data_IF_025615224982
#
_entry.id   IF_025615224982
#
_cell.length_a   1.000
_cell.length_b   1.000
_cell.length_c   1.000
_cell.angle_alpha   90.00
_cell.angle_beta   90.00
_cell.angle_gamma   90.00
#
_symmetry.space_group_name_H-M   'P 1'
#
loop_
_entity.id
_entity.type
_entity.pdbx_description
1 polymer ?
#
# COMPACT_ATOMS: atom_id res chain seq x y z
N UNK A 1 -0.73 -36.53 -30.03
CA UNK A 1 -2.21 -35.94 -29.82
C UNK A 1 -3.51 -36.92 -29.53
N UNK A 2 -3.43 -37.12 -28.54
CA UNK A 2 -4.55 -37.40 -27.13
C UNK A 2 -4.87 -37.26 -25.66
N UNK A 3 -5.82 -36.44 -25.38
CA UNK A 3 -6.24 -36.09 -24.38
C UNK A 3 -6.97 -35.12 -24.05
N UNK A 4 -8.42 -35.87 -24.90
CA UNK A 4 -9.28 -34.62 -24.54
C UNK A 4 -11.02 -36.06 -24.98
N UNK A 5 -11.35 -36.39 -23.89
CA UNK A 5 -12.52 -37.47 -23.78
C UNK A 5 -12.46 -38.70 -22.98
N UNK A 6 -12.62 -38.35 -21.50
CA UNK A 6 -13.78 -39.03 -20.89
C UNK A 6 -13.78 -38.74 -19.33
N UNK A 7 -14.91 -37.94 -19.05
CA UNK A 7 -15.64 -38.05 -17.57
C UNK A 7 -16.46 -37.23 -17.12
N UNK A 8 -17.87 -36.76 -16.87
CA UNK A 8 -19.10 -37.49 -17.44
C UNK A 8 -20.22 -36.67 -17.09
N UNK A 9 -20.83 -36.91 -17.84
CA UNK A 9 -22.70 -36.46 -17.51
C UNK A 9 -22.76 -37.42 -16.89
N UNK A 10 -23.29 -37.29 -15.55
CA UNK A 10 -24.54 -37.59 -14.24
C UNK A 10 -24.29 -36.86 -13.52
N UNK A 11 -24.69 -35.82 -13.07
CA UNK A 11 -25.69 -35.53 -11.76
C UNK A 11 -26.35 -34.68 -11.83
N UNK A 12 -27.36 -34.67 -11.37
CA UNK A 12 -28.56 -33.79 -11.71
C UNK A 12 -27.89 -32.09 -11.65
N UNK A 13 -27.76 -31.32 -11.89
CA UNK A 13 -27.14 -29.99 -11.21
C UNK A 13 -29.03 -28.98 -11.87
N UNK A 14 -29.87 -29.03 -11.25
CA UNK A 14 -31.16 -27.77 -10.99
C UNK A 14 -30.03 -26.69 -11.20
N UNK A 15 -31.44 -25.85 -12.46
CA UNK A 15 -30.77 -24.74 -13.03
C UNK A 15 -31.22 -23.36 -11.95
N UNK A 16 -29.91 -23.82 -10.70
CA UNK A 16 -30.25 -22.97 -9.84
C UNK A 16 -29.33 -21.49 -10.72
N UNK A 17 -29.87 -20.37 -11.11
CA UNK A 17 -29.50 -19.14 -10.87
C UNK A 17 -27.95 -19.04 -11.02
N UNK A 18 -27.53 -18.69 -12.10
CA UNK A 18 -25.91 -18.17 -12.05
C UNK A 18 -26.06 -16.63 -11.89
N UNK A 19 -26.03 -16.25 -10.78
CA UNK A 19 -26.23 -14.97 -10.53
C UNK A 19 -24.51 -14.85 -10.52
N UNK A 20 -24.52 -13.93 -12.01
CA UNK A 20 -23.11 -12.93 -11.76
C UNK A 20 -23.31 -12.49 -10.40
N UNK A 21 -21.75 -12.74 -9.55
CA UNK A 21 -21.56 -11.88 -8.62
C UNK A 21 -20.93 -11.16 -9.54
N UNK A 22 -21.48 -9.61 -8.96
CA UNK A 22 -21.08 -8.01 -9.35
C UNK A 22 -20.28 -7.99 -8.24
N UNK A 23 -19.12 -6.66 -8.61
CA UNK A 23 -18.45 -5.92 -7.88
C UNK A 23 -18.72 -4.63 -7.98
N UNK A 24 -20.19 -3.74 -7.05
CA UNK A 24 -19.94 -2.52 -7.33
C UNK A 24 -19.05 -1.55 -6.85
N UNK A 25 -19.03 -0.68 -7.76
CA UNK A 25 -17.78 0.80 -7.43
C UNK A 25 -18.39 2.18 -7.62
N UNK A 26 -20.13 2.03 -7.14
CA UNK A 26 -20.59 3.15 -7.95
C UNK A 26 -20.01 4.62 -8.01
N UNK A 27 -19.20 4.84 -7.11
CA UNK A 27 -18.36 6.10 -7.03
C UNK A 27 -17.45 6.30 -8.30
N UNK A 28 -17.16 5.02 -9.34
CA UNK A 28 -16.71 5.15 -10.48
C UNK A 28 -17.41 5.77 -11.47
N UNK A 29 -18.63 5.30 -11.80
CA UNK A 29 -19.46 6.75 -12.32
C UNK A 29 -18.90 7.93 -12.22
N UNK A 30 -19.32 8.49 -11.08
CA UNK A 30 -18.91 9.90 -11.01
C UNK A 30 -17.37 10.08 -11.21
N UNK A 31 -16.50 9.41 -11.10
CA UNK A 31 -14.89 9.60 -11.36
C UNK A 31 -14.78 9.75 -13.10
N UNK A 32 -15.35 8.76 -13.98
CA UNK A 32 -15.32 8.71 -15.59
C UNK A 32 -16.41 9.54 -15.85
N UNK A 33 -17.19 10.19 -16.06
CA UNK A 33 -18.24 11.22 -15.81
C UNK A 33 -17.74 12.83 -15.62
N UNK A 34 -16.58 12.48 -14.50
CA UNK A 34 -15.75 14.23 -13.89
C UNK A 34 -15.26 14.82 -15.23
N UNK A 35 -14.75 13.69 -15.57
CA UNK A 35 -13.86 14.27 -17.20
C UNK A 35 -12.07 15.08 -16.58
N UNK A 36 -11.64 14.45 -17.01
CA UNK A 36 -9.93 14.94 -16.95
C UNK A 36 -9.87 15.24 -14.99
N UNK A 37 -8.90 14.99 -14.48
CA UNK A 37 -8.16 15.29 -13.57
C UNK A 37 -7.34 17.07 -13.36
N UNK A 38 -7.40 17.74 -12.37
CA UNK A 38 -6.59 19.05 -12.56
C UNK A 38 -5.66 19.49 -13.69
N UNK A 39 -4.97 20.54 -13.99
CA UNK A 39 -4.22 20.25 -15.33
C UNK A 39 -2.76 19.42 -15.52
N UNK A 40 -2.57 18.50 -16.00
CA UNK A 40 -1.44 17.95 -15.99
C UNK A 40 -1.80 16.02 -15.70
N UNK A 41 -0.64 15.71 -15.99
CA UNK A 41 -0.82 13.96 -15.54
C UNK A 41 -0.23 13.58 -14.43
N UNK A 42 -1.39 12.84 -13.26
CA UNK A 42 -1.19 12.67 -12.46
C UNK A 42 0.15 11.38 -11.87
N UNK A 43 0.35 10.62 -12.70
CA UNK A 43 1.30 10.02 -12.91
C UNK A 43 2.56 10.97 -12.90
N UNK A 44 2.97 11.38 -14.10
CA UNK A 44 4.09 12.53 -14.27
C UNK A 44 3.89 13.16 -13.35
N UNK A 45 2.88 13.87 -12.44
CA UNK A 45 3.27 14.48 -11.37
C UNK A 45 4.45 13.93 -10.57
N UNK A 46 4.13 13.17 -9.98
CA UNK A 46 5.20 11.73 -9.19
C UNK A 46 6.71 11.84 -9.93
N UNK A 47 6.54 11.54 -10.93
CA UNK A 47 7.76 11.39 -11.27
C UNK A 47 9.12 11.95 -10.59
N UNK A 48 9.09 13.47 -10.68
CA UNK A 48 10.16 13.71 -9.95
C UNK A 48 9.77 14.37 -8.67
N UNK A 49 8.51 14.28 -8.28
CA UNK A 49 8.18 14.00 -6.83
C UNK A 49 9.08 13.78 -5.89
N UNK A 50 9.33 14.95 -4.80
CA UNK A 50 10.24 14.20 -3.56
C UNK A 50 9.62 13.27 -2.78
N UNK A 51 8.40 13.49 -2.25
CA UNK A 51 7.55 13.32 -1.06
C UNK A 51 6.91 12.12 -1.42
N UNK A 52 7.60 10.84 -1.49
CA UNK A 52 6.57 9.23 -1.73
C UNK A 52 5.56 9.06 -0.96
N UNK A 53 5.40 9.51 0.33
CA UNK A 53 4.55 9.04 1.23
C UNK A 53 3.40 10.07 0.86
N UNK A 54 3.62 11.39 0.96
CA UNK A 54 2.18 12.07 0.35
C UNK A 54 2.01 11.82 -0.97
N UNK A 55 2.95 11.29 -1.89
CA UNK A 55 2.37 10.73 -3.22
C UNK A 55 1.60 9.40 -3.51
N UNK A 56 1.88 8.64 -2.18
CA UNK A 56 1.61 7.47 -2.59
C UNK A 56 2.86 6.29 -3.24
N UNK A 57 3.48 6.97 -3.62
CA UNK A 57 4.21 5.77 -4.02
C UNK A 57 5.32 4.77 -3.28
N UNK A 58 5.37 3.75 -3.46
CA UNK A 58 5.76 2.62 -2.75
C UNK A 58 7.13 2.30 -3.27
N UNK A 59 7.59 2.25 -4.23
CA UNK A 59 8.62 1.84 -4.74
C UNK A 59 9.26 2.49 -6.31
N UNK A 60 10.30 3.34 -6.59
CA UNK A 60 10.61 4.01 -7.73
C UNK A 60 11.65 2.39 -8.27
N UNK A 61 11.72 2.39 -9.78
CA UNK A 61 12.51 1.70 -10.30
C UNK A 61 13.38 2.44 -11.17
N UNK A 62 14.24 1.40 -12.26
CA UNK A 62 14.33 2.10 -13.45
C UNK A 62 13.51 3.24 -14.37
N UNK A 63 12.56 2.66 -14.78
CA UNK A 63 11.47 3.02 -15.72
C UNK A 63 9.98 2.84 -15.46
N UNK A 64 10.22 2.25 -14.26
CA UNK A 64 8.91 2.60 -13.68
C UNK A 64 8.47 2.81 -12.35
N UNK A 65 7.27 2.75 -11.62
CA UNK A 65 7.16 3.09 -10.24
C UNK A 65 5.78 2.02 -9.85
N UNK A 66 5.71 2.14 -8.24
CA UNK A 66 4.63 1.60 -8.17
C UNK A 66 4.00 2.52 -7.09
N UNK A 67 2.81 2.40 -6.93
CA UNK A 67 1.77 3.53 -6.53
C UNK A 67 0.72 3.08 -5.47
N UNK A 68 0.21 3.34 -4.32
CA UNK A 68 -1.57 3.01 -4.36
C UNK A 68 -1.97 4.10 -5.06
N UNK A 69 -3.27 3.12 -5.26
CA UNK A 69 -4.47 4.05 -6.02
C UNK A 69 -5.20 4.39 -4.59
N UNK A 70 -5.62 5.84 -4.92
CA UNK A 70 -6.23 6.47 -3.81
C UNK A 70 -7.42 6.51 -3.98
N UNK A 71 -8.29 5.87 -4.58
CA UNK A 71 -9.55 5.31 -4.51
C UNK A 71 -9.31 4.03 -5.12
N UNK A 72 -9.34 3.22 -3.96
CA UNK A 72 -9.02 1.21 -4.46
C UNK A 72 -10.22 0.84 -4.41
N UNK A 73 -10.10 -0.48 -4.96
CA UNK A 73 -11.28 -1.22 -5.29
C UNK A 73 -11.04 -2.18 -4.03
N UNK A 74 -9.90 -2.61 -3.43
CA UNK A 74 -10.38 -3.28 -2.22
C UNK A 74 -8.85 -2.71 -1.78
N UNK A 75 -8.84 -2.76 -0.30
CA UNK A 75 -7.37 -2.59 0.32
C UNK A 75 -6.20 -3.22 -0.15
N UNK A 76 -4.99 -2.55 -0.02
CA UNK A 76 -4.19 -3.02 -1.00
C UNK A 76 -4.00 -2.38 -2.46
N UNK A 77 -4.99 -2.08 -3.03
CA UNK A 77 -4.76 -1.73 -4.47
C UNK A 77 -3.77 -0.85 -4.97
N UNK A 78 -2.84 -1.63 -5.87
CA UNK A 78 -1.35 -1.14 -6.29
C UNK A 78 -1.93 -0.43 -7.36
N UNK A 79 -0.85 0.28 -8.35
CA UNK A 79 -0.63 0.47 -9.42
C UNK A 79 1.03 0.31 -9.61
N UNK A 80 1.22 -0.25 -11.27
CA UNK A 80 2.52 0.24 -11.39
C UNK A 80 2.19 1.21 -12.79
N UNK A 81 3.42 1.64 -13.04
CA UNK A 81 3.18 2.72 -13.83
C UNK A 81 4.59 3.02 -14.70
N UNK A 82 4.86 3.24 -16.03
CA UNK A 82 6.02 3.69 -16.04
C UNK A 82 6.42 5.70 -16.04
N UNK A 83 7.70 5.72 -15.90
CA UNK A 83 7.97 7.21 -16.12
C UNK A 83 7.41 8.08 -17.19
N UNK A 84 7.46 7.23 -18.81
CA UNK A 84 7.15 7.47 -19.87
C UNK A 84 5.38 8.06 -20.17
N UNK A 85 5.25 8.79 -20.41
CA UNK A 85 3.87 9.27 -20.77
C UNK A 85 3.15 8.46 -21.99
N UNK A 86 3.02 7.25 -21.86
CA UNK A 86 2.23 6.36 -22.72
C UNK A 86 0.61 6.13 -22.63
N UNK A 87 -0.02 6.17 -22.97
CA UNK A 87 -1.40 5.48 -23.61
C UNK A 87 -1.52 4.06 -23.01
N UNK A 88 -0.83 3.60 -24.07
CA UNK A 88 -0.88 1.96 -24.49
C UNK A 88 0.46 1.08 -24.38
N UNK A 89 0.22 0.21 -23.62
CA UNK A 89 1.40 -1.21 -23.81
C UNK A 89 1.92 -1.02 -24.91
N UNK A 90 1.39 -0.59 -26.10
CA UNK A 90 1.67 -0.91 -27.79
C UNK A 90 2.79 0.45 -27.94
N UNK A 91 3.35 1.18 -27.11
CA UNK A 91 3.89 2.90 -27.32
C UNK A 91 5.49 2.72 -26.60
N UNK A 92 4.87 1.48 -25.54
CA UNK A 92 5.89 1.65 -24.73
C UNK A 92 7.48 0.43 -25.00
N UNK A 93 8.53 0.77 -24.95
CA UNK A 93 9.68 -0.48 -24.96
C UNK A 93 10.15 -1.16 -23.93
N UNK A 94 10.50 -2.39 -24.50
CA UNK A 94 10.22 -3.87 -24.30
C UNK A 94 10.93 -3.70 -22.88
N UNK A 95 12.20 -3.21 -22.52
CA UNK A 95 12.88 -3.22 -20.75
C UNK A 95 11.57 -2.52 -20.02
N UNK A 96 11.23 -1.42 -20.48
CA UNK A 96 10.01 -0.86 -19.58
C UNK A 96 8.94 -1.98 -19.55
N UNK A 97 8.35 -2.77 -19.99
CA UNK A 97 7.21 -3.56 -19.94
C UNK A 97 8.33 -4.65 -19.41
N UNK A 98 9.47 -5.25 -19.47
CA UNK A 98 9.73 -6.37 -18.88
C UNK A 98 10.17 -5.80 -17.42
N UNK A 99 10.10 -4.66 -16.68
CA UNK A 99 10.56 -4.25 -15.65
C UNK A 99 8.86 -4.70 -14.70
N UNK A 100 7.89 -3.77 -15.41
CA UNK A 100 6.73 -3.79 -15.20
C UNK A 100 6.50 -5.71 -14.64
N UNK A 101 6.29 -6.03 -15.58
CA UNK A 101 6.19 -8.01 -15.72
C UNK A 101 6.92 -8.22 -14.11
N UNK A 102 8.18 -8.15 -13.86
CA UNK A 102 9.04 -8.31 -13.01
C UNK A 102 8.48 -8.11 -11.79
N UNK A 103 7.89 -6.99 -11.52
CA UNK A 103 7.59 -6.35 -10.26
C UNK A 103 6.14 -6.50 -9.67
N UNK A 104 5.50 -7.20 -10.88
CA UNK A 104 3.91 -8.30 -10.28
C UNK A 104 4.16 -8.93 -9.15
N UNK A 105 4.74 -10.39 -9.64
CA UNK A 105 5.60 -11.35 -8.44
C UNK A 105 5.71 -10.96 -7.45
N UNK A 106 6.60 -9.81 -7.35
CA UNK A 106 7.00 -8.95 -5.58
C UNK A 106 5.98 -8.47 -4.95
N UNK A 107 4.89 -7.65 -5.74
CA UNK A 107 3.79 -6.93 -5.33
C UNK A 107 2.82 -8.17 -5.06
N UNK A 108 2.76 -9.20 -5.52
CA UNK A 108 1.34 -10.17 -5.21
C UNK A 108 2.16 -11.17 -3.84
N UNK A 109 3.33 -10.51 -3.50
CA UNK A 109 3.65 -11.32 -2.40
C UNK A 109 3.92 -10.66 -1.36
N UNK A 110 4.31 -9.33 -1.62
CA UNK A 110 4.43 -8.34 -0.48
C UNK A 110 2.79 -8.39 0.30
N UNK A 111 1.69 -8.22 -0.66
CA UNK A 111 0.18 -8.11 -0.31
C UNK A 111 -0.19 -9.45 0.08
N UNK A 112 0.55 -10.27 -0.52
CA UNK A 112 -0.01 -11.66 0.32
C UNK A 112 -0.05 -12.03 1.42
N UNK A 113 1.20 -11.45 1.72
CA UNK A 113 1.68 -11.95 3.32
C UNK A 113 1.19 -10.29 4.29
N UNK A 114 1.03 -9.20 3.64
CA UNK A 114 0.41 -8.41 4.55
C UNK A 114 -1.02 -8.98 4.98
N UNK A 115 -1.96 -9.64 3.50
CA UNK A 115 -3.58 -9.14 3.52
C UNK A 115 -3.92 -10.37 3.94
N UNK A 116 -3.35 -11.20 3.57
CA UNK A 116 -3.66 -12.64 3.39
C UNK A 116 -4.32 -13.22 2.38
N UNK A 117 -4.51 -12.57 1.58
CA UNK A 117 -5.46 -12.19 0.17
C UNK A 117 -5.77 -13.52 -0.29
N UNK A 118 -6.40 -13.84 -1.11
CA UNK A 118 -6.73 -15.44 -0.95
C UNK A 118 -6.54 -15.53 -2.77
N UNK A 119 -6.61 -14.55 -3.76
CA UNK A 119 -6.03 -13.89 -5.17
C UNK A 119 -5.70 -12.87 -5.60
N UNK A 120 -5.44 -12.68 -6.40
CA UNK A 120 -5.59 -10.91 -7.16
C UNK A 120 -6.34 -11.01 -8.85
N UNK A 121 -6.70 -9.60 -9.15
CA UNK A 121 -6.97 -9.21 -10.59
C UNK A 121 -5.67 -8.41 -10.91
N UNK A 122 -5.32 -8.41 -11.93
CA UNK A 122 -3.85 -8.17 -12.90
C UNK A 122 -4.78 -7.51 -14.14
N UNK A 123 -4.58 -6.44 -14.43
CA UNK A 123 -4.94 -5.98 -15.47
C UNK A 123 -4.67 -4.42 -15.88
N UNK A 124 -4.36 -4.13 -17.29
CA UNK A 124 -4.28 -2.81 -17.79
C UNK A 124 -5.42 -2.43 -18.50
N UNK A 125 -6.32 -1.27 -18.17
CA UNK A 125 -7.27 -0.64 -19.43
C UNK A 125 -6.98 0.55 -20.58
N UNK A 126 -6.98 0.25 -21.47
CA UNK A 126 -6.21 0.72 -22.62
C UNK A 126 -7.59 1.60 -23.10
N UNK A 127 -6.90 3.02 -23.28
CA UNK A 127 -8.57 3.81 -23.61
C UNK A 127 -10.05 3.67 -22.88
N UNK A 128 -10.62 5.25 -23.03
CA UNK A 128 -11.36 5.72 -22.35
C UNK A 128 -12.63 4.25 -22.51
N UNK A 129 -12.76 4.05 -23.49
CA UNK A 129 -14.26 2.91 -23.60
C UNK A 129 -13.97 0.87 -22.96
N UNK A 130 -11.99 1.24 -22.59
CA UNK A 130 -12.31 -0.01 -21.83
C UNK A 130 -12.28 0.39 -20.06
N UNK A 131 -12.60 1.45 -20.15
CA UNK A 131 -12.81 1.86 -18.92
C UNK A 131 -11.60 2.73 -18.00
N UNK A 132 -10.43 3.46 -18.89
CA UNK A 132 -9.05 3.91 -17.94
C UNK A 132 -9.73 4.89 -17.71
N UNK A 133 -9.35 5.15 -16.06
CA UNK A 133 -9.53 6.65 -15.70
C UNK A 133 -9.16 7.64 -15.83
N UNK A 134 -7.43 7.33 -16.71
CA UNK A 134 -6.47 7.99 -17.00
C UNK A 134 -6.43 7.47 -18.09
N UNK A 135 -6.45 8.22 -19.52
CA UNK A 135 -6.69 7.29 -20.25
C UNK A 135 -5.34 7.34 -21.15
N UNK A 136 -4.33 8.94 -20.59
CA UNK A 136 -3.25 8.59 -21.58
C UNK A 136 -1.94 8.31 -21.06
N UNK A 137 -1.81 7.73 -20.04
CA UNK A 137 -0.59 7.21 -19.41
C UNK A 137 -0.88 5.77 -18.78
N UNK A 138 -0.60 4.66 -19.40
CA UNK A 138 -0.98 3.61 -18.83
C UNK A 138 -0.74 3.66 -18.04
N UNK A 139 -0.99 2.38 -17.07
CA UNK A 139 -0.49 1.95 -15.39
C UNK A 139 -1.99 0.92 -15.21
N UNK A 140 -0.52 -0.79 -14.78
CA UNK A 140 -1.04 -2.00 -14.45
C UNK A 140 -1.71 -1.95 -13.40
N UNK A 141 -3.22 -2.38 -12.92
CA UNK A 141 -3.61 -2.77 -11.67
C UNK A 141 -3.03 -4.15 -11.41
N UNK A 142 -2.95 -3.88 -9.30
CA UNK A 142 -2.83 -5.64 -8.92
C UNK A 142 -3.49 -4.88 -7.60
N UNK A 143 -4.86 -5.90 -7.98
CA UNK A 143 -6.10 -5.81 -6.47
C UNK A 143 -6.21 -6.96 -6.28
N UNK A 144 -5.99 -7.02 -4.78
CA UNK A 144 -5.97 -8.23 -4.31
C UNK A 144 -7.61 -8.05 -3.80
N UNK A 145 -8.04 -9.20 -3.52
CA UNK A 145 -9.40 -10.15 -3.63
C UNK A 145 -9.52 -11.74 -2.50
N UNK A 146 -10.79 -11.57 -1.87
CA UNK A 146 -11.19 -12.34 -1.20
C UNK A 146 -12.54 -13.35 -1.66
N UNK A 147 -12.76 -14.19 -1.00
CA UNK A 147 -13.92 -14.83 -1.37
C UNK A 147 -15.28 -14.17 -0.73
N UNK A 148 -16.16 -13.56 -1.09
CA UNK A 148 -17.31 -12.89 -0.52
C UNK A 148 -17.26 -11.22 -0.65
N UNK A 149 -16.15 -10.58 -1.11
CA UNK A 149 -14.94 -9.19 -0.74
C UNK A 149 -16.09 -8.13 -1.21
N UNK A 150 -17.62 -8.56 -2.60
CA UNK A 150 -18.54 -8.69 -2.83
C UNK A 150 -19.69 -8.49 -2.09
N UNK A 151 -20.00 -7.08 -1.42
CA UNK A 151 -21.02 -6.94 -0.22
C UNK A 151 -22.17 -5.92 -0.81
N UNK A 152 -23.08 -5.90 0.17
CA UNK A 152 -24.22 -4.69 0.03
C UNK A 152 -23.65 -3.39 -0.11
N UNK A 153 -22.58 -2.91 0.78
CA UNK A 153 -22.02 -1.72 0.96
C UNK A 153 -21.98 -0.91 -0.11
N UNK A 154 -21.45 -1.11 -1.12
CA UNK A 154 -21.60 -0.50 -2.23
C UNK A 154 -22.37 0.19 -3.39
N UNK A 155 -23.39 -1.08 -2.93
CA UNK A 155 -24.23 -1.14 -3.91
C UNK A 155 -25.53 -0.45 -3.52
N UNK A 156 -26.15 -0.30 -2.38
CA UNK A 156 -26.93 0.21 -1.48
C UNK A 156 -26.48 1.27 -0.82
N UNK A 157 -25.38 1.46 -0.50
CA UNK A 157 -24.84 3.15 0.37
C UNK A 157 -23.72 3.77 -0.36
N UNK A 158 -23.40 3.46 -2.18
CA UNK A 158 -22.70 3.76 -2.47
C UNK A 158 -21.66 3.74 -1.77
N UNK A 159 -21.20 3.03 -0.96
CA UNK A 159 -19.84 3.27 -0.11
C UNK A 159 -19.06 2.21 0.27
N UNK A 160 -17.51 2.09 -0.06
CA UNK A 160 -16.66 1.27 -0.01
C UNK A 160 -15.98 1.02 1.67
N UNK A 161 -16.33 -0.07 2.53
CA UNK A 161 -15.84 0.16 3.81
C UNK A 161 -14.16 0.02 3.63
N UNK A 162 -13.37 0.68 4.12
CA UNK A 162 -11.61 0.24 4.27
C UNK A 162 -11.46 0.02 5.73
N UNK A 163 -11.10 -1.62 5.79
CA UNK A 163 -11.13 -1.46 7.10
C UNK A 163 -9.43 -1.02 7.73
N UNK A 164 -8.68 -0.41 6.89
CA UNK A 164 -7.41 0.26 7.43
C UNK A 164 -7.16 1.83 6.72
N UNK A 165 -6.94 2.61 7.55
CA UNK A 165 -6.55 3.41 7.32
C UNK A 165 -5.37 3.61 6.44
N UNK A 166 -5.50 4.84 5.19
CA UNK A 166 -4.59 5.04 3.83
C UNK A 166 -2.87 4.64 4.41
N UNK A 167 -2.45 5.60 5.55
CA UNK A 167 -1.25 5.45 6.04
C UNK A 167 -0.73 4.33 6.54
N UNK A 168 -1.59 3.72 6.94
CA UNK A 168 -0.86 2.45 7.67
C UNK A 168 -0.72 1.31 6.51
N UNK A 169 -1.83 1.16 5.79
CA UNK A 169 -1.62 0.06 4.90
C UNK A 169 -0.85 0.61 3.69
N UNK A 170 0.11 1.75 3.78
CA UNK A 170 0.92 2.30 2.85
C UNK A 170 2.47 1.83 3.79
N UNK A 171 2.61 1.92 4.90
CA UNK A 171 3.29 1.60 5.60
C UNK A 171 3.91 -0.23 5.42
N UNK A 172 2.62 -0.47 5.91
CA UNK A 172 2.78 -2.49 5.54
C UNK A 172 3.46 -2.21 4.13
N UNK A 173 2.83 -2.11 3.64
CA UNK A 173 2.97 -2.33 1.96
C UNK A 173 4.59 -2.03 1.52
N UNK A 174 4.80 -0.57 1.75
CA UNK A 174 6.24 0.10 1.43
C UNK A 174 7.48 -0.80 2.21
N UNK A 175 7.05 -1.48 3.40
CA UNK A 175 7.70 -2.16 4.33
C UNK A 175 7.82 -3.46 3.65
N UNK A 176 6.92 -4.23 3.08
CA UNK A 176 6.98 -5.47 2.40
C UNK A 176 7.56 -5.79 0.99
N UNK A 177 7.06 -4.36 0.43
CA UNK A 177 7.66 -4.50 -1.17
C UNK A 177 9.27 -4.07 -1.14
N UNK A 178 9.64 -2.88 0.20
CA UNK A 178 10.98 -2.77 0.36
C UNK A 178 11.86 -3.93 0.48
N UNK A 179 11.10 -5.05 1.28
CA UNK A 179 11.24 -6.32 1.53
C UNK A 179 11.78 -7.46 0.32
N UNK A 180 10.64 -7.33 -0.24
CA UNK A 180 10.60 -8.80 -1.57
C UNK A 180 11.61 -7.78 -2.57
N UNK A 181 11.71 -6.75 -2.68
CA UNK A 181 12.48 -5.87 -3.25
C UNK A 181 14.10 -6.21 -3.49
N UNK A 182 14.60 -6.61 -1.95
CA UNK A 182 14.95 -6.54 -1.59
C UNK A 182 16.38 -5.09 -1.11
N UNK A 183 15.33 -3.95 -1.10
CA UNK A 183 15.90 -2.88 -1.31
C UNK A 183 16.26 -2.52 0.38
N UNK A 184 15.43 -3.05 1.24
CA UNK A 184 16.22 -3.06 2.90
C UNK A 184 16.03 -4.17 3.38
N UNK A 185 16.86 -4.57 3.91
CA UNK A 185 17.22 -5.81 4.91
C UNK A 185 16.88 -5.81 6.11
N UNK A 186 16.84 -4.65 6.88
CA UNK A 186 16.26 -3.97 8.26
C UNK A 186 15.19 -3.07 8.01
N UNK A 187 14.26 -3.07 9.13
CA UNK A 187 12.87 -1.97 8.99
C UNK A 187 13.16 -1.66 10.38
N UNK A 188 13.26 -0.39 10.86
CA UNK A 188 13.37 0.43 12.24
C UNK A 188 11.65 1.06 12.52
N UNK A 189 11.52 1.16 13.95
CA UNK A 189 10.51 1.15 14.10
C UNK A 189 10.53 2.81 15.14
N UNK A 190 10.40 3.82 14.47
CA UNK A 190 10.03 5.42 15.15
C UNK A 190 8.74 5.23 16.42
N UNK A 191 8.94 5.04 17.62
CA UNK A 191 7.52 4.81 18.27
C UNK A 191 7.43 6.40 19.30
N UNK A 192 6.09 6.96 18.87
CA UNK A 192 6.47 8.47 19.30
C UNK A 192 5.08 8.80 20.47
N UNK A 193 5.02 9.01 21.25
CA UNK A 193 3.51 9.52 21.91
C UNK A 193 2.72 10.31 20.95
N UNK A 194 1.27 10.01 21.41
CA UNK A 194 0.28 10.83 20.91
C UNK A 194 0.16 12.24 20.66
N UNK A 195 1.26 12.69 21.99
CA UNK A 195 1.48 14.68 21.69
C UNK A 195 2.52 14.96 21.17
N UNK A 196 3.55 14.20 20.50
CA UNK A 196 4.39 13.66 19.64
C UNK A 196 5.93 14.73 20.67
N UNK A 197 5.81 14.29 21.94
CA UNK A 197 6.55 14.98 22.75
C UNK A 197 8.00 14.25 23.02
N UNK A 198 7.51 12.66 23.05
CA UNK A 198 8.08 11.69 23.27
C UNK A 198 8.79 10.69 22.25
N UNK A 199 9.95 10.56 22.29
CA UNK A 199 10.35 8.85 21.69
C UNK A 199 10.90 8.11 22.16
N UNK A 200 10.29 6.71 21.86
CA UNK A 200 10.77 5.40 22.57
C UNK A 200 12.59 5.67 22.14
N UNK A 201 13.40 5.19 22.70
CA UNK A 201 15.04 4.86 22.23
C UNK A 201 15.34 4.29 23.53
N UNK A 202 15.32 2.95 23.89
CA UNK A 202 15.68 2.26 25.14
C UNK A 202 17.21 2.25 25.40
N UNK A 203 17.83 1.62 24.21
CA UNK A 203 19.08 1.53 23.74
C UNK A 203 20.27 2.82 23.28
N UNK A 204 19.26 3.61 23.11
CA UNK A 204 19.99 4.71 22.41
C UNK A 204 20.34 4.31 20.81
N UNK A 205 19.25 3.88 20.68
CA UNK A 205 18.93 3.12 18.56
C UNK A 205 16.91 3.02 19.09
N UNK A 206 16.84 3.72 17.79
CA UNK A 206 15.42 2.99 17.33
C UNK A 206 15.24 1.66 17.66
N UNK A 207 14.31 1.17 17.79
CA UNK A 207 14.07 -0.36 17.81
C UNK A 207 13.81 -0.91 16.34
N UNK A 208 14.63 -2.02 15.97
CA UNK A 208 14.78 -2.37 14.83
C UNK A 208 14.42 -4.17 14.81
N UNK A 209 13.93 -4.69 13.24
CA UNK A 209 13.85 -5.87 13.24
C UNK A 209 14.65 -6.24 11.71
N UNK A 210 15.12 -7.35 11.55
CA UNK A 210 15.70 -7.95 10.02
C UNK A 210 14.73 -8.97 10.03
N UNK A 211 13.79 -9.02 8.81
CA UNK A 211 12.54 -9.70 8.93
C UNK A 211 13.27 -10.95 8.45
N UNK A 212 12.45 -12.14 9.39
CA UNK A 212 12.36 -13.38 8.81
C UNK A 212 11.29 -14.43 8.82
N UNK A 213 11.35 -15.52 8.27
CA UNK A 213 9.96 -16.43 7.86
C UNK A 213 9.00 -15.40 6.70
N UNK A 214 7.46 -16.13 7.02
CA UNK A 214 6.78 -15.99 6.34
C UNK A 214 5.89 -14.92 7.00
N UNK A 215 6.35 -14.15 8.26
CA UNK A 215 5.40 -13.35 9.46
C UNK A 215 5.79 -11.97 8.49
N UNK A 216 4.62 -11.00 8.54
CA UNK A 216 4.48 -9.69 7.77
C UNK A 216 5.75 -8.39 8.85
N UNK A 217 6.35 -7.57 8.04
CA UNK A 217 7.27 -6.51 8.72
C UNK A 217 7.19 -6.21 9.85
N UNK A 218 5.25 -5.92 9.40
CA UNK A 218 4.81 -4.82 10.90
C UNK A 218 4.46 -5.53 11.93
N UNK A 219 4.00 -7.22 11.93
CA UNK A 219 4.27 -7.84 13.09
C UNK A 219 5.44 -8.11 13.81
N UNK A 220 6.20 -8.56 13.07
CA UNK A 220 7.42 -8.76 13.58
C UNK A 220 7.98 -7.50 14.65
N UNK A 221 7.88 -5.91 14.05
CA UNK A 221 8.26 -5.14 14.69
C UNK A 221 7.17 -5.01 16.12
N UNK A 222 5.86 -5.14 16.06
CA UNK A 222 4.81 -5.06 17.21
C UNK A 222 5.13 -5.66 18.10
N UNK A 223 5.05 -7.10 17.53
CA UNK A 223 5.94 -7.90 18.65
C UNK A 223 7.31 -8.06 19.28
N UNK A 224 8.29 -7.25 18.79
CA UNK A 224 9.25 -6.69 18.64
C UNK A 224 9.11 -5.51 20.02
N UNK A 225 8.44 -5.04 20.24
CA UNK A 225 7.61 -3.49 20.96
C UNK A 225 7.12 -3.80 21.82
N UNK A 226 6.04 -5.19 21.97
CA UNK A 226 5.52 -5.94 22.90
C UNK A 226 6.33 -6.63 23.72
N UNK A 227 7.63 -6.75 23.55
CA UNK A 227 8.58 -7.70 24.17
C UNK A 227 9.23 -6.92 25.20
N UNK A 228 9.21 -5.64 24.88
CA UNK A 228 9.95 -4.12 25.49
C UNK A 228 8.63 -3.38 26.50
N UNK A 229 7.39 -3.77 26.41
CA UNK A 229 6.75 -3.07 27.23
C UNK A 229 5.55 -2.40 26.59
N UNK A 230 6.13 -2.17 25.51
CA UNK A 230 5.62 -1.46 24.53
C UNK A 230 4.13 -1.51 23.44
N UNK A 231 2.96 -0.83 23.80
CA UNK A 231 1.80 -1.50 23.42
C UNK A 231 1.82 -0.02 21.90
N UNK A 232 1.65 -0.35 20.91
CA UNK A 232 1.74 0.74 19.68
C UNK A 232 0.93 -0.09 18.85
N UNK A 233 -0.09 1.70 18.36
CA UNK A 233 -0.34 1.39 17.04
C UNK A 233 0.38 1.66 15.93
N UNK A 234 0.27 0.85 14.98
CA UNK A 234 1.16 1.03 13.27
C UNK A 234 0.38 2.74 12.67
N UNK A 235 1.05 3.72 12.37
CA UNK A 235 0.45 4.95 12.16
C UNK A 235 0.68 5.60 10.79
N UNK A 236 2.07 5.05 10.05
CA UNK A 236 2.99 5.80 9.25
C UNK A 236 4.02 5.19 8.88
N UNK A 237 4.33 5.84 8.00
CA UNK A 237 6.01 5.47 7.64
C UNK A 237 6.87 7.03 7.35
N UNK A 238 7.96 6.93 8.15
CA UNK A 238 9.09 7.98 7.82
C UNK A 238 10.54 7.71 7.22
N UNK A 239 10.85 8.51 6.42
CA UNK A 239 12.61 8.05 5.72
C UNK A 239 11.97 6.64 4.86
N UNK A 240 13.23 6.08 4.78
CA UNK A 240 13.88 5.62 3.57
C UNK A 240 13.12 4.09 4.41
N UNK A 241 13.38 3.74 5.44
CA UNK A 241 12.71 2.25 5.94
C UNK A 241 11.98 2.25 7.58
N UNK A 242 11.74 3.05 7.75
CA UNK A 242 11.47 3.32 9.19
C UNK A 242 9.86 3.62 8.99
N UNK A 243 9.17 2.67 10.37
CA UNK A 243 7.78 2.33 10.36
C UNK A 243 7.20 3.31 11.58
N UNK A 244 6.19 4.13 11.54
CA UNK A 244 6.34 4.95 12.46
C UNK A 244 4.53 4.23 13.51
N UNK A 245 5.00 4.39 14.72
CA UNK A 245 4.17 3.73 15.59
C UNK A 245 3.62 4.76 16.40
N UNK A 246 2.00 4.89 17.19
CA UNK A 246 1.57 6.07 18.51
C UNK A 246 1.50 5.09 19.50
N UNK A 247 2.30 4.94 20.78
CA UNK A 247 2.15 4.88 22.38
C UNK A 247 1.94 5.41 22.94
N UNK A 248 1.44 5.10 24.36
CA UNK A 248 0.98 5.93 25.68
C UNK A 248 2.68 5.82 25.88
N UNK A 249 2.93 6.88 26.54
CA UNK A 249 4.07 7.31 27.65
C UNK A 249 4.03 6.86 28.69
N UNK A 250 4.58 5.51 29.84
CA UNK A 250 4.57 5.45 30.83
C UNK A 250 5.03 6.71 31.64
N UNK A 251 4.65 6.67 33.23
CA UNK A 251 4.73 7.87 34.16
C UNK A 251 5.97 8.13 34.16
N UNK A 252 6.89 7.76 33.88
CA UNK A 252 8.12 7.72 34.30
C UNK A 252 9.38 7.79 33.49
N UNK A 253 9.02 8.54 31.95
CA UNK A 253 9.62 8.40 30.35
C UNK A 253 11.05 8.01 30.64
N UNK A 254 11.45 9.21 31.20
CA UNK A 254 13.34 9.19 31.27
C UNK A 254 14.00 7.92 31.81
N UNK A 255 13.38 6.92 32.70
CA UNK A 255 13.61 5.39 33.17
C UNK A 255 13.58 4.62 31.86
N UNK A 256 12.12 4.65 31.22
CA UNK A 256 11.92 3.61 30.73
C UNK A 256 11.92 4.11 28.92
N UNK A 257 13.18 4.21 28.66
CA UNK A 257 13.61 4.61 27.36
C UNK A 257 13.00 5.71 26.27
N UNK A 258 12.56 6.86 27.28
CA UNK A 258 11.99 7.65 26.27
C UNK A 258 12.47 8.77 26.43
N UNK A 259 12.75 9.32 25.35
CA UNK A 259 13.53 11.06 25.18
C UNK A 259 12.93 12.06 24.38
N UNK A 260 12.89 13.13 24.64
CA UNK A 260 12.44 14.09 24.53
C UNK A 260 12.42 14.25 22.67
N UNK A 261 11.63 14.39 21.96
CA UNK A 261 11.51 14.66 20.17
C UNK A 261 12.80 15.52 19.56
N UNK A 262 12.90 16.76 21.04
CA UNK A 262 13.77 17.39 20.90
C UNK A 262 15.34 17.11 20.42
N UNK A 263 15.74 16.03 21.61
CA UNK A 263 16.62 15.68 21.44
C UNK A 263 17.63 14.92 20.54
N UNK A 264 15.81 14.29 19.73
CA UNK A 264 16.10 13.62 18.41
C UNK A 264 17.08 14.20 17.45
N UNK A 265 16.82 15.54 17.02
CA UNK A 265 17.17 16.70 16.26
C UNK A 265 18.91 16.43 15.87
N UNK A 266 19.22 15.65 16.86
CA UNK A 266 20.98 15.65 17.10
C UNK A 266 21.28 14.75 16.08
N UNK A 267 20.65 13.41 15.79
CA UNK A 267 21.12 11.83 15.73
C UNK A 267 20.53 11.13 14.87
N UNK A 268 19.54 11.59 14.14
CA UNK A 268 18.90 10.84 12.78
C UNK A 268 19.23 11.38 11.62
N UNK A 269 18.48 10.51 10.29
CA UNK A 269 18.19 11.07 9.07
C UNK A 269 16.94 11.77 9.02
N UNK A 270 17.72 13.17 8.33
CA UNK A 270 16.74 14.74 8.33
C UNK A 270 15.47 13.97 7.45
N UNK A 271 15.06 13.01 6.63
CA UNK A 271 14.16 12.60 6.31
C UNK A 271 13.03 11.84 7.53
N UNK A 272 13.69 11.64 8.88
CA UNK A 272 12.63 11.34 9.72
C UNK A 272 12.55 12.33 10.38
N UNK A 273 13.56 13.65 10.75
CA UNK A 273 13.00 14.75 11.19
C UNK A 273 12.16 15.32 10.47
N UNK A 274 12.25 15.64 9.19
CA UNK A 274 10.83 16.32 8.52
C UNK A 274 9.55 15.63 8.91
N UNK A 275 9.61 13.97 8.76
CA UNK A 275 8.37 13.36 8.81
C UNK A 275 7.78 13.82 10.12
N UNK A 276 8.65 14.05 11.41
CA UNK A 276 8.11 14.44 12.49
C UNK A 276 7.07 15.92 12.54
N UNK A 277 7.67 16.62 11.80
CA UNK A 277 7.66 17.88 11.61
C UNK A 277 6.31 18.11 10.75
N UNK A 278 6.71 17.25 9.66
CA UNK A 278 4.88 17.70 8.34
C UNK A 278 3.95 16.90 8.81
N UNK A 279 4.39 16.04 9.50
CA UNK A 279 3.01 15.21 10.05
C UNK A 279 2.30 16.54 10.94
N UNK A 280 0.97 16.71 10.09
CA UNK A 280 -0.61 17.47 11.26
C UNK A 280 -1.24 16.48 11.53
N UNK A 281 -1.98 16.89 12.54
CA UNK A 281 -2.79 16.16 13.40
C UNK A 281 -4.09 16.19 12.60
N UNK A 282 -4.66 17.32 11.81
CA UNK A 282 -5.65 17.79 11.00
C UNK A 282 -5.77 16.71 10.18
N UNK A 283 -6.96 15.25 10.80
CA UNK A 283 -8.18 14.73 9.93
C UNK A 283 -9.05 14.99 10.75
N UNK A 284 -10.07 15.73 11.20
CA UNK A 284 -11.24 15.94 11.79
C UNK A 284 -11.66 17.00 12.13
N UNK A 285 -11.89 17.87 10.87
CA UNK A 285 -13.41 18.57 11.41
C UNK A 285 -13.00 19.69 10.05
N UNK A 286 -14.19 18.83 8.99
CA UNK A 286 -14.65 19.33 7.59
C UNK A 286 -15.82 18.78 7.09
#
# INVERSE_FOLDING_TARGET
GQCYHRAMDESGLSRENERHSYLAAPWRMRYLRAGAPAEGCVFCSKIDGTNDVEDLVLWRGRSVFIMMNLFPYSTGHIMIAPNAHVASPEEIDLETMAEIAELIPPSMRALRRMLSCQGFNTGINTGSAAGAGIADHMHLHIVPRWGGDANFMPVVGQVTVMPEVLSVTYAKLRAELGRELGTHRRFRALVVSPDRKWIYRPDGSLPEVEPLGDEPVAAQIERALTSQGIEGVLSGWAGQETLVWTADVPANPGIDGWIPTRELACSIDPDLLEALQGWSPEVGSG
#
